data_IF_542632817464
#
_entry.id   IF_542632817464
#
_cell.length_a   1.000
_cell.length_b   1.000
_cell.length_c   1.000
_cell.angle_alpha   90.00
_cell.angle_beta   90.00
_cell.angle_gamma   90.00
#
_symmetry.space_group_name_H-M   'P 1'
#
loop_
_entity.id
_entity.type
_entity.pdbx_description
1 polymer ?
#
# COMPACT_ATOMS: atom_id res chain seq x y z
N UNK A 1 39.69 8.69 -47.21
CA UNK A 1 39.25 8.77 -48.65
C UNK A 1 38.05 7.98 -49.20
N UNK A 2 37.19 8.85 -50.05
CA UNK A 2 36.05 8.80 -50.93
C UNK A 2 34.59 9.73 -50.27
N UNK A 3 34.83 10.97 -50.29
CA UNK A 3 33.44 11.44 -50.49
C UNK A 3 32.42 11.12 -51.93
N UNK A 4 31.03 10.68 -51.81
CA UNK A 4 30.43 10.98 -52.95
C UNK A 4 29.15 11.94 -52.75
N UNK A 5 28.82 12.97 -52.98
CA UNK A 5 27.62 13.79 -53.28
C UNK A 5 27.03 13.67 -55.03
N UNK A 6 25.63 13.90 -54.45
CA UNK A 6 25.05 14.45 -55.85
C UNK A 6 23.13 13.86 -55.38
N UNK A 7 22.58 15.30 -55.22
CA UNK A 7 22.10 16.32 -56.17
C UNK A 7 21.00 16.06 -56.53
N UNK A 8 19.75 17.05 -56.04
CA UNK A 8 18.62 18.02 -56.60
C UNK A 8 18.05 17.38 -58.03
N UNK A 9 16.71 17.28 -57.87
CA UNK A 9 16.09 17.62 -59.01
C UNK A 9 15.07 18.42 -58.82
N UNK A 10 14.18 19.81 -59.05
CA UNK A 10 12.88 20.28 -59.00
C UNK A 10 12.65 20.31 -60.30
N UNK A 11 11.18 20.45 -60.08
CA UNK A 11 10.69 20.69 -61.42
C UNK A 11 8.91 21.18 -61.37
N UNK A 12 8.80 22.31 -61.47
CA UNK A 12 7.67 23.28 -61.96
C UNK A 12 6.88 22.99 -62.91
N UNK A 13 5.19 23.04 -62.87
CA UNK A 13 4.93 23.33 -63.97
C UNK A 13 3.40 23.56 -63.59
N UNK A 14 3.18 24.80 -63.94
CA UNK A 14 2.18 26.29 -63.84
C UNK A 14 1.34 25.66 -65.35
N UNK A 15 -0.19 26.24 -65.06
CA UNK A 15 -1.47 26.65 -66.03
C UNK A 15 -2.68 26.30 -65.24
N UNK A 16 -3.56 26.56 -65.66
CA UNK A 16 -3.85 27.59 -66.02
C UNK A 16 -5.53 28.14 -65.57
N UNK A 17 -6.32 29.48 -65.28
CA UNK A 17 -7.16 29.60 -65.23
C UNK A 17 -8.46 29.38 -65.90
N UNK A 18 -9.75 29.48 -65.08
CA UNK A 18 -10.73 29.55 -66.18
C UNK A 18 -11.79 30.36 -64.89
N UNK A 19 -12.64 31.00 -65.38
CA UNK A 19 -13.19 32.42 -64.85
C UNK A 19 -14.81 31.28 -65.70
N UNK A 20 -15.66 31.26 -64.80
CA UNK A 20 -17.24 31.78 -64.97
C UNK A 20 -17.71 31.92 -63.78
N UNK A 21 -18.85 32.56 -63.80
CA UNK A 21 -19.70 33.26 -62.63
C UNK A 21 -20.64 32.87 -63.06
N UNK A 22 -21.27 32.51 -61.65
CA UNK A 22 -23.07 32.65 -61.60
C UNK A 22 -23.71 32.01 -60.05
N UNK A 23 -24.25 33.57 -59.35
CA UNK A 23 -24.75 33.20 -58.12
C UNK A 23 -25.54 32.40 -57.45
N UNK A 24 -26.20 33.05 -56.53
CA UNK A 24 -26.23 32.23 -54.92
C UNK A 24 -28.07 31.78 -55.05
N UNK A 25 -28.85 30.91 -54.65
CA UNK A 25 -28.77 31.66 -52.84
C UNK A 25 -28.71 30.54 -51.87
N UNK A 26 -28.55 31.25 -50.61
CA UNK A 26 -28.25 30.21 -49.39
C UNK A 26 -29.21 29.13 -48.70
N UNK A 27 -28.82 28.85 -48.29
CA UNK A 27 -29.28 27.80 -47.39
C UNK A 27 -28.09 27.27 -46.12
N UNK A 28 -28.67 28.12 -45.12
CA UNK A 28 -28.66 27.96 -43.67
C UNK A 28 -28.65 26.39 -43.52
N UNK A 29 -27.72 25.35 -43.17
CA UNK A 29 -28.22 24.19 -42.33
C UNK A 29 -26.88 23.99 -41.52
N UNK A 30 -26.98 24.70 -39.86
CA UNK A 30 -26.17 24.03 -39.07
C UNK A 30 -25.70 22.74 -38.95
N UNK A 31 -24.70 22.00 -39.17
CA UNK A 31 -23.75 20.83 -39.03
C UNK A 31 -23.42 20.87 -37.50
N UNK A 32 -24.41 20.17 -36.47
CA UNK A 32 -24.65 20.06 -35.27
C UNK A 32 -23.52 18.71 -35.08
N UNK A 33 -22.31 18.78 -34.83
CA UNK A 33 -21.21 17.52 -34.69
C UNK A 33 -21.85 17.47 -33.21
N UNK A 34 -22.04 16.22 -32.73
CA UNK A 34 -22.27 16.12 -31.07
C UNK A 34 -21.24 16.49 -30.28
N UNK A 35 -21.18 16.80 -29.40
CA UNK A 35 -19.70 16.97 -28.39
C UNK A 35 -19.58 16.16 -27.60
N UNK A 36 -20.19 14.86 -27.66
CA UNK A 36 -19.96 13.61 -26.99
C UNK A 36 -18.94 13.03 -28.00
N UNK A 37 -18.22 13.20 -29.15
CA UNK A 37 -17.23 12.59 -29.83
C UNK A 37 -15.79 12.98 -29.55
N UNK A 38 -15.74 14.84 -29.28
CA UNK A 38 -14.41 15.18 -28.09
C UNK A 38 -14.37 14.95 -27.42
N UNK A 39 -14.65 14.44 -26.23
CA UNK A 39 -14.87 14.23 -24.92
C UNK A 39 -14.37 12.91 -24.52
N UNK A 40 -14.51 11.86 -25.92
CA UNK A 40 -14.63 10.38 -26.08
C UNK A 40 -12.54 10.21 -25.98
N UNK A 41 -11.87 11.58 -26.78
CA UNK A 41 -10.84 11.50 -27.02
C UNK A 41 -9.66 11.88 -26.48
N UNK A 42 -10.22 12.95 -25.20
CA UNK A 42 -9.20 13.76 -24.52
C UNK A 42 -8.78 12.40 -23.08
N UNK A 43 -9.76 11.06 -23.13
CA UNK A 43 -9.65 11.01 -22.22
C UNK A 43 -9.07 9.72 -22.45
N UNK A 44 -8.16 9.24 -23.68
CA UNK A 44 -7.34 8.00 -24.33
C UNK A 44 -5.82 8.36 -24.11
N UNK A 45 -5.44 9.34 -23.77
CA UNK A 45 -3.94 9.55 -23.94
C UNK A 45 -3.55 9.63 -22.58
N UNK A 46 -3.89 9.60 -21.11
CA UNK A 46 -3.56 9.96 -20.07
C UNK A 46 -4.05 8.45 -19.16
N UNK A 47 -4.53 7.75 -20.00
CA UNK A 47 -4.87 6.16 -19.11
C UNK A 47 -4.08 5.49 -18.90
N UNK A 48 -3.77 5.07 -17.57
CA UNK A 48 -2.69 4.27 -17.01
C UNK A 48 -3.29 3.02 -17.02
N UNK A 49 -2.37 1.37 -17.76
CA UNK A 49 -3.29 0.34 -17.68
C UNK A 49 -2.20 -0.11 -16.95
N UNK A 50 -2.05 -1.30 -15.75
CA UNK A 50 -2.03 -1.75 -14.87
C UNK A 50 -2.25 -3.48 -14.36
N UNK A 51 -1.50 -4.20 -14.01
CA UNK A 51 -1.85 -5.42 -13.34
C UNK A 51 -2.26 -5.31 -11.90
N UNK A 52 -3.26 -5.34 -11.52
CA UNK A 52 -3.76 -5.40 -9.45
C UNK A 52 -3.04 -7.07 -8.68
N UNK A 53 -3.30 -7.00 -7.68
CA UNK A 53 -2.27 -8.07 -7.15
C UNK A 53 -3.33 -9.52 -6.93
N UNK A 54 -4.03 -9.53 -7.76
CA UNK A 54 -5.48 -10.43 -7.96
C UNK A 54 -5.15 -11.11 -9.74
N UNK A 55 -3.77 -10.48 -10.16
CA UNK A 55 -3.75 -10.61 -11.89
C UNK A 55 -4.80 -9.75 -12.65
N UNK A 56 -5.77 -8.96 -12.28
CA UNK A 56 -7.04 -8.19 -12.90
C UNK A 56 -6.18 -7.23 -13.63
N UNK A 57 -5.83 -6.77 -14.81
CA UNK A 57 -5.77 -5.71 -15.81
C UNK A 57 -7.22 -4.46 -15.50
N UNK A 58 -6.31 -3.75 -14.99
CA UNK A 58 -6.98 -2.30 -14.46
C UNK A 58 -6.70 -1.26 -15.59
N UNK A 59 -7.75 -0.54 -16.01
CA UNK A 59 -7.08 0.73 -16.98
C UNK A 59 -8.18 1.98 -16.08
N UNK A 60 -7.41 3.40 -15.00
CA UNK A 60 -8.09 4.11 -14.96
C UNK A 60 -7.12 5.55 -15.50
N UNK A 61 -8.04 6.31 -15.77
CA UNK A 61 -8.05 7.58 -16.54
C UNK A 61 -8.02 9.05 -15.88
N UNK A 62 -7.10 9.53 -14.74
CA UNK A 62 -7.21 10.32 -14.18
C UNK A 62 -8.35 10.85 -13.57
N UNK A 63 -8.89 9.90 -12.40
CA UNK A 63 -9.49 9.70 -11.58
C UNK A 63 -10.10 10.88 -10.56
N UNK A 64 -11.08 11.21 -10.47
CA UNK A 64 -11.78 12.75 -9.81
C UNK A 64 -12.78 11.89 -8.29
N UNK A 65 -12.72 11.19 -8.26
CA UNK A 65 -13.98 10.44 -7.35
C UNK A 65 -13.45 8.96 -6.82
N UNK A 66 -12.53 9.12 -6.09
CA UNK A 66 -11.74 7.78 -5.16
C UNK A 66 -12.09 7.28 -4.45
N UNK A 67 -12.77 6.18 -4.26
CA UNK A 67 -13.06 5.46 -2.96
C UNK A 67 -11.67 4.48 -2.57
N UNK A 68 -11.19 4.36 -1.53
CA UNK A 68 -10.38 3.52 -0.55
C UNK A 68 -10.65 2.92 0.34
N UNK A 69 -10.94 1.54 0.23
CA UNK A 69 -11.63 0.70 1.41
C UNK A 69 -10.55 0.22 2.10
N UNK A 70 -9.34 0.84 2.53
CA UNK A 70 -8.39 0.32 3.81
C UNK A 70 -7.31 1.97 3.88
N UNK A 71 -7.67 1.64 5.34
CA UNK A 71 -7.07 3.77 5.21
C UNK A 71 -5.75 3.64 5.63
N UNK A 72 -5.08 2.56 5.45
CA UNK A 72 -3.35 2.50 4.89
C UNK A 72 -3.61 3.08 3.58
N UNK A 73 -4.57 2.59 2.33
CA UNK A 73 -4.29 2.74 1.02
C UNK A 73 -5.01 4.31 0.65
N UNK A 74 -6.48 4.92 1.38
CA UNK A 74 -6.19 6.20 1.84
C UNK A 74 -5.24 6.85 1.53
N UNK A 75 -4.49 6.70 2.71
CA UNK A 75 -3.25 7.75 3.15
C UNK A 75 -2.68 7.64 1.76
N UNK A 76 -2.24 6.58 1.71
CA UNK A 76 -0.87 6.18 0.35
C UNK A 76 -1.73 6.59 -1.05
N UNK A 77 -2.33 7.14 -1.32
CA UNK A 77 -3.40 7.62 -2.45
C UNK A 77 -3.06 9.10 -2.33
N UNK A 78 -3.34 9.78 -1.22
CA UNK A 78 -2.73 11.01 -0.93
C UNK A 78 -1.45 11.37 -1.18
N UNK A 79 -0.79 10.47 -0.14
CA UNK A 79 0.92 10.85 -0.02
C UNK A 79 1.09 10.96 -1.83
N UNK A 80 0.24 10.00 -2.67
CA UNK A 80 0.84 9.87 -4.15
C UNK A 80 0.22 11.16 -4.95
N UNK A 81 -0.22 11.99 -3.76
CA UNK A 81 -1.20 13.36 -4.71
C UNK A 81 -2.42 13.41 -4.84
N UNK A 82 -3.15 12.17 -4.57
CA UNK A 82 -4.09 11.81 -4.90
C UNK A 82 -5.42 12.72 -3.95
N UNK A 83 -6.59 12.54 -4.06
CA UNK A 83 -8.12 13.29 -2.90
C UNK A 83 -9.37 12.24 -3.12
N UNK A 84 -9.74 11.80 -2.26
CA UNK A 84 -10.49 10.75 -1.89
C UNK A 84 -12.40 11.41 -1.51
N UNK A 85 -13.24 10.69 -2.20
CA UNK A 85 -14.66 10.64 -1.30
C UNK A 85 -15.35 10.04 -1.02
N UNK A 86 -14.74 8.82 -0.58
CA UNK A 86 -14.78 7.88 0.45
C UNK A 86 -13.62 6.80 0.95
N UNK A 87 -13.65 6.60 2.49
CA UNK A 87 -12.67 5.87 3.13
C UNK A 87 -13.58 4.69 3.90
N UNK A 88 -12.75 4.08 4.04
CA UNK A 88 -12.90 3.11 5.38
C UNK A 88 -12.92 3.33 6.43
N UNK A 89 -14.00 3.46 7.73
CA UNK A 89 -13.96 3.44 9.19
C UNK A 89 -12.44 3.75 9.51
N UNK A 90 -11.66 3.10 9.41
CA UNK A 90 -10.09 2.45 9.93
C UNK A 90 -9.44 4.05 9.90
N UNK A 91 -9.63 4.68 8.25
CA UNK A 91 -8.76 5.53 7.91
C UNK A 91 -9.15 7.08 8.68
N UNK A 92 -10.22 7.15 9.22
CA UNK A 92 -10.27 8.32 10.15
C UNK A 92 -10.38 8.47 11.69
N UNK A 93 -10.50 6.69 12.08
CA UNK A 93 -9.96 6.50 13.22
C UNK A 93 -9.02 5.66 14.12
N UNK A 94 -8.08 5.58 13.17
CA UNK A 94 -7.07 4.83 13.27
C UNK A 94 -5.80 5.95 13.77
N UNK A 95 -5.60 6.34 14.98
CA UNK A 95 -4.25 6.76 15.02
C UNK A 95 -3.30 6.81 14.13
N UNK A 96 -2.74 7.66 13.45
CA UNK A 96 -1.50 7.71 12.58
C UNK A 96 -2.10 7.52 10.33
N UNK A 97 -2.97 7.68 10.02
CA UNK A 97 -3.33 8.03 8.83
C UNK A 97 -4.05 9.55 9.47
N UNK A 98 -3.36 10.31 8.06
CA UNK A 98 -3.41 11.65 7.94
C UNK A 98 -4.56 11.47 6.91
N UNK A 99 -5.65 11.73 7.11
CA UNK A 99 -5.95 12.45 5.71
C UNK A 99 -6.94 13.88 5.46
N UNK A 100 -6.76 14.21 4.18
CA UNK A 100 -6.62 15.26 3.87
C UNK A 100 -7.71 16.13 3.23
N UNK A 101 -7.88 14.86 2.36
CA UNK A 101 -9.23 15.16 1.46
C UNK A 101 -10.54 16.15 2.27
N UNK A 102 -11.09 16.74 1.27
CA UNK A 102 -12.13 17.64 2.73
C UNK A 102 -13.50 16.17 2.40
N UNK A 103 -14.45 16.30 3.22
CA UNK A 103 -15.98 16.06 3.46
C UNK A 103 -16.32 14.62 2.94
N UNK A 104 -14.86 13.42 3.38
CA UNK A 104 -14.90 12.52 3.00
C UNK A 104 -15.89 11.55 3.86
N UNK A 105 -16.54 10.60 2.84
CA UNK A 105 -17.96 9.74 3.34
C UNK A 105 -16.99 8.72 3.91
N UNK A 106 -17.14 7.54 4.64
CA UNK A 106 -17.16 6.19 5.34
C UNK A 106 -18.02 5.57 4.47
N UNK A 107 -17.36 4.42 4.42
CA UNK A 107 -18.02 3.37 3.42
C UNK A 107 -18.40 1.95 4.58
N UNK A 108 -17.64 2.09 5.81
CA UNK A 108 -17.87 0.88 6.49
C UNK A 108 -16.60 0.51 7.46
N UNK A 109 -16.69 -0.62 7.77
CA UNK A 109 -15.27 -1.33 8.76
C UNK A 109 -14.36 -1.91 7.60
N UNK A 110 -13.23 -1.98 6.79
CA UNK A 110 -12.65 -2.40 5.69
C UNK A 110 -12.69 -3.77 5.92
N UNK A 111 -12.98 -4.39 6.71
CA UNK A 111 -12.87 -5.63 6.68
C UNK A 111 -14.73 -6.27 6.55
N UNK A 112 -15.88 -5.53 6.07
CA UNK A 112 -17.15 -5.16 5.44
C UNK A 112 -17.78 -4.35 5.12
N UNK A 113 -16.54 -3.61 4.31
CA UNK A 113 -17.21 -2.64 3.28
C UNK A 113 -18.87 -2.30 2.68
N UNK A 114 -19.13 -1.13 2.86
CA UNK A 114 -20.81 -1.35 2.07
C UNK A 114 -20.81 -0.98 0.86
N UNK A 115 -21.14 -1.88 -0.15
CA UNK A 115 -21.15 -1.46 -1.58
C UNK A 115 -22.06 -0.92 -1.90
N UNK A 116 -23.16 -0.44 -1.10
CA UNK A 116 -24.01 0.41 -1.30
C UNK A 116 -23.85 2.17 -1.40
N UNK A 117 -22.94 1.94 0.09
CA UNK A 117 -22.34 3.30 0.24
C UNK A 117 -21.46 3.87 -0.42
N UNK A 118 -20.65 2.95 -1.11
CA UNK A 118 -19.18 2.65 -2.38
C UNK A 118 -20.11 3.58 -3.07
N UNK A 119 -21.18 3.00 -4.03
CA UNK A 119 -21.64 2.85 -5.37
C UNK A 119 -22.15 4.33 -5.24
N UNK A 120 -23.39 4.73 -3.66
CA UNK A 120 -23.75 6.03 -3.94
C UNK A 120 -22.95 7.30 -4.08
N UNK A 121 -21.63 6.79 -3.75
CA UNK A 121 -20.70 8.16 -3.96
C UNK A 121 -20.12 7.96 -5.44
N UNK A 122 -20.79 7.24 -6.37
CA UNK A 122 -20.52 7.70 -7.55
C UNK A 122 -18.71 7.43 -7.88
N UNK A 123 -17.97 6.59 -7.69
CA UNK A 123 -16.81 6.57 -7.58
C UNK A 123 -16.25 6.29 -9.19
N UNK A 124 -15.09 6.73 -9.90
CA UNK A 124 -14.69 6.74 -11.15
C UNK A 124 -13.04 5.27 -10.68
N UNK A 125 -13.20 5.49 -9.93
CA UNK A 125 -12.32 4.39 -9.51
C UNK A 125 -12.02 3.87 -8.08
N UNK A 126 -12.13 2.58 -7.54
CA UNK A 126 -12.09 2.02 -6.02
C UNK A 126 -10.49 1.49 -5.47
N UNK A 127 -10.26 1.71 -4.51
CA UNK A 127 -8.72 0.72 -4.31
C UNK A 127 -9.47 -0.03 -3.13
N UNK A 128 -9.22 -1.44 -2.93
CA UNK A 128 -9.56 -2.22 -2.66
C UNK A 128 -8.24 -3.22 -1.93
N UNK A 129 -8.20 -4.25 -1.17
CA UNK A 129 -7.20 -4.85 -0.29
C UNK A 129 -7.68 -6.03 -1.02
N UNK A 130 -6.92 -7.12 -1.01
CA UNK A 130 -6.95 -8.57 -1.28
C UNK A 130 -7.05 -9.26 -0.09
N UNK A 131 -5.86 -8.79 0.96
CA UNK A 131 -5.42 -9.28 1.82
C UNK A 131 -6.10 -9.35 2.81
N UNK A 132 -6.62 -9.83 3.95
CA UNK A 132 -7.08 -10.10 5.65
C UNK A 132 -6.08 -9.71 6.43
N UNK A 133 -5.02 -8.93 6.24
CA UNK A 133 -4.02 -8.20 7.33
C UNK A 133 -3.31 -9.15 8.14
N UNK A 134 -2.97 -10.12 7.82
CA UNK A 134 -2.03 -11.48 8.68
C UNK A 134 -2.88 -12.03 8.75
N UNK A 135 -4.39 -12.24 9.08
CA UNK A 135 -5.75 -13.27 9.59
C UNK A 135 -5.57 -14.43 8.88
N UNK A 136 -5.17 -14.31 7.26
CA UNK A 136 -5.28 -15.50 6.65
C UNK A 136 -6.77 -15.75 5.70
N UNK A 137 -6.78 -16.28 4.82
CA UNK A 137 -7.94 -16.06 3.69
C UNK A 137 -7.97 -14.75 2.26
N UNK A 138 -9.04 -14.95 1.75
CA UNK A 138 -9.13 -13.36 1.36
C UNK A 138 -9.62 -12.55 2.13
N UNK A 139 -9.71 -11.16 1.32
CA UNK A 139 -10.44 -10.03 2.24
C UNK A 139 -11.96 -10.02 1.64
N UNK A 140 -12.83 -10.03 2.58
CA UNK A 140 -14.21 -10.11 1.84
C UNK A 140 -15.07 -9.03 1.02
N UNK A 141 -13.42 -7.65 0.54
CA UNK A 141 -13.68 -7.21 -0.09
C UNK A 141 -14.04 -7.31 -1.99
N UNK A 142 -12.62 -8.55 -2.02
CA UNK A 142 -12.55 -9.34 -3.08
C UNK A 142 -14.23 -9.98 -3.78
N UNK A 143 -15.28 -10.23 -2.98
CA UNK A 143 -16.33 -10.69 -3.30
C UNK A 143 -16.94 -9.10 -3.96
N UNK A 144 -16.69 -8.25 -4.02
CA UNK A 144 -17.31 -6.91 -4.49
C UNK A 144 -17.20 -6.58 -6.17
N UNK A 145 -15.97 -7.60 -6.30
CA UNK A 145 -15.65 -7.06 -7.86
C UNK A 145 -16.57 -7.04 -8.91
N UNK A 146 -17.37 -8.09 -8.90
CA UNK A 146 -17.92 -8.20 -9.97
C UNK A 146 -18.99 -7.30 -10.24
N UNK A 147 -19.66 -6.73 -8.46
CA UNK A 147 -20.96 -5.76 -8.73
C UNK A 147 -20.40 -4.44 -9.16
N UNK A 148 -18.93 -4.02 -8.66
CA UNK A 148 -18.57 -2.61 -8.93
C UNK A 148 -17.88 -2.56 -10.69
N UNK A 149 -17.60 -3.69 -11.15
CA UNK A 149 -17.19 -3.83 -12.85
C UNK A 149 -18.48 -3.97 -13.22
N UNK A 150 -19.20 -4.48 -13.18
CA UNK A 150 -20.43 -4.57 -13.69
C UNK A 150 -21.45 -3.44 -13.92
N UNK A 151 -21.26 -2.19 -12.60
CA UNK A 151 -21.87 -0.65 -12.52
C UNK A 151 -20.60 0.21 -13.30
N UNK A 152 -19.66 -0.66 -13.51
CA UNK A 152 -18.83 -0.01 -14.93
C UNK A 152 -17.64 1.09 -13.69
N UNK A 153 -17.63 0.51 -13.14
CA UNK A 153 -16.39 1.16 -11.46
C UNK A 153 -15.30 0.27 -11.79
N UNK A 154 -14.05 0.69 -12.08
CA UNK A 154 -12.93 0.67 -12.07
C UNK A 154 -12.32 0.39 -10.86
N UNK A 155 -11.97 -0.93 -10.26
CA UNK A 155 -11.90 -1.04 -9.24
C UNK A 155 -10.28 -2.21 -9.42
N UNK A 156 -9.10 -1.71 -8.43
CA UNK A 156 -8.11 -2.57 -7.86
C UNK A 156 -7.57 -2.47 -7.02
N UNK A 157 -7.26 -4.20 -6.47
CA UNK A 157 -6.76 -4.88 -5.54
C UNK A 157 -5.49 -4.46 -5.31
N UNK A 158 -5.03 -4.34 -3.82
CA UNK A 158 -3.59 -4.67 -3.52
C UNK A 158 -3.17 -5.03 -2.45
N UNK A 159 -2.69 -5.37 -2.06
CA UNK A 159 -1.66 -5.89 -0.95
C UNK A 159 -0.35 -5.79 -0.43
N UNK A 160 0.19 -5.26 0.69
CA UNK A 160 1.40 -4.10 0.70
C UNK A 160 1.39 -5.21 2.33
N UNK A 161 2.98 -5.94 2.41
CA UNK A 161 3.42 -6.97 3.43
C UNK A 161 4.98 -6.23 3.79
N UNK A 162 5.47 -6.07 2.67
CA UNK A 162 7.22 -5.39 2.50
C UNK A 162 7.05 -4.10 1.95
N UNK A 163 8.23 -3.63 2.13
CA UNK A 163 8.57 -2.15 1.53
C UNK A 163 7.87 -1.89 -0.08
N UNK A 164 8.79 -3.25 -0.67
CA UNK A 164 8.63 -3.45 -2.46
C UNK A 164 7.16 -3.05 -2.76
N UNK A 165 6.39 -3.79 -1.81
CA UNK A 165 5.08 -3.70 -1.92
C UNK A 165 4.38 -2.40 -2.13
N UNK A 166 4.86 -1.52 -0.75
CA UNK A 166 4.60 -0.41 -0.94
C UNK A 166 5.30 0.53 -2.09
N UNK A 167 6.55 0.45 -2.81
CA UNK A 167 6.77 0.93 -3.52
C UNK A 167 6.26 0.71 -4.78
N UNK A 168 5.67 -0.41 -5.23
CA UNK A 168 5.05 -0.89 -6.29
C UNK A 168 3.52 0.08 -6.13
N UNK A 169 3.11 -0.30 -4.57
CA UNK A 169 1.65 0.49 -4.58
C UNK A 169 1.90 2.00 -5.06
N UNK A 170 3.06 3.01 -4.56
CA UNK A 170 3.49 4.43 -4.13
C UNK A 170 3.72 4.74 -6.25
N UNK A 171 4.45 4.05 -6.37
CA UNK A 171 4.61 3.78 -8.38
C UNK A 171 3.30 4.03 -9.22
N UNK A 172 2.21 2.90 -8.80
CA UNK A 172 0.97 2.77 -9.41
C UNK A 172 0.53 4.01 -8.99
N UNK A 173 0.10 4.28 -7.84
CA UNK A 173 -0.46 5.84 -7.59
C UNK A 173 0.17 6.95 -8.21
N UNK A 174 1.21 7.39 -8.09
CA UNK A 174 2.13 8.47 -8.95
C UNK A 174 1.68 8.16 -10.39
N UNK A 175 1.62 6.97 -11.11
CA UNK A 175 1.37 7.10 -12.51
C UNK A 175 0.14 7.41 -12.89
N UNK A 176 -0.68 6.83 -11.81
CA UNK A 176 -2.24 7.65 -12.19
C UNK A 176 -2.36 9.19 -11.95
N UNK A 177 -2.23 9.50 -10.80
CA UNK A 177 -2.20 11.50 -10.16
C UNK A 177 -1.16 11.83 -11.17
N UNK A 178 -0.34 11.58 -11.86
CA UNK A 178 0.90 12.06 -12.89
C UNK A 178 1.43 12.60 -11.78
N UNK A 179 2.12 12.43 -10.22
CA UNK A 179 2.68 13.45 -9.16
C UNK A 179 3.83 12.94 -8.70
N UNK A 180 5.10 12.61 -10.19
CA UNK A 180 6.40 12.26 -9.97
C UNK A 180 7.33 12.70 -8.95
N UNK A 181 6.73 14.09 -8.20
CA UNK A 181 7.60 14.53 -7.16
C UNK A 181 6.65 13.90 -5.90
N UNK A 182 5.87 13.94 -5.81
CA UNK A 182 5.23 12.56 -4.68
C UNK A 182 5.56 11.54 -4.53
N UNK A 183 5.98 10.80 -5.54
CA UNK A 183 6.14 9.42 -5.53
C UNK A 183 7.90 9.50 -4.93
N UNK A 184 8.83 10.80 -5.34
CA UNK A 184 10.26 10.81 -4.78
C UNK A 184 10.23 10.95 -3.68
N UNK A 185 9.40 12.27 -2.96
CA UNK A 185 9.34 12.27 -1.80
C UNK A 185 8.88 11.23 -0.96
N UNK A 186 7.86 10.69 -0.99
CA UNK A 186 7.07 9.45 0.07
C UNK A 186 7.70 8.26 -0.45
N UNK A 187 8.35 7.64 -1.53
CA UNK A 187 8.77 6.05 -1.64
C UNK A 187 10.48 6.34 -1.93
N UNK A 188 10.45 6.80 -2.98
CA UNK A 188 12.03 6.49 -3.43
C UNK A 188 12.95 7.44 -1.97
N UNK A 189 12.99 8.36 -1.73
CA UNK A 189 13.88 8.75 -0.69
C UNK A 189 13.27 7.60 0.92
N UNK A 190 12.44 7.46 0.64
CA UNK A 190 12.51 6.35 2.00
C UNK A 190 13.09 5.12 1.61
N UNK A 191 12.88 4.57 0.53
CA UNK A 191 13.97 3.49 -0.37
C UNK A 191 15.37 3.80 0.07
N UNK A 192 15.56 5.08 -0.20
CA UNK A 192 17.00 5.43 0.26
C UNK A 192 17.59 5.68 1.83
N UNK A 193 16.76 6.08 2.51
CA UNK A 193 16.91 5.84 4.06
C UNK A 193 17.22 4.51 4.50
N UNK A 194 16.08 3.49 3.70
CA UNK A 194 16.10 1.66 4.42
C UNK A 194 17.68 0.96 3.79
N UNK A 195 17.74 1.23 2.55
CA UNK A 195 19.11 1.08 2.19
C UNK A 195 20.21 1.00 2.52
N UNK A 196 20.36 2.66 3.51
CA UNK A 196 21.35 3.27 3.92
C UNK A 196 21.58 2.45 5.34
N UNK A 197 19.96 1.91 6.10
CA UNK A 197 20.01 1.31 7.38
C UNK A 197 20.40 0.19 6.88
N UNK A 198 19.71 -0.78 6.56
CA UNK A 198 20.48 -1.91 5.91
C UNK A 198 22.14 -2.23 5.61
N UNK A 199 22.59 -1.47 5.38
CA UNK A 199 24.02 -1.16 5.25
C UNK A 199 25.03 -1.10 6.37
N UNK A 200 24.11 -1.11 7.30
CA UNK A 200 24.98 -0.33 8.73
C UNK A 200 24.69 -2.17 9.56
N UNK A 201 24.22 -2.91 8.90
CA UNK A 201 23.57 -4.52 9.70
C UNK A 201 25.01 -4.99 9.64
N UNK A 202 25.86 -5.52 11.09
CA UNK A 202 27.16 -6.23 11.24
C UNK A 202 26.63 -7.78 10.42
N UNK A 203 27.44 -8.04 9.46
CA UNK A 203 27.68 -9.49 8.76
C UNK A 203 27.75 -10.51 9.43
N UNK A 204 28.14 -10.15 10.79
CA UNK A 204 28.66 -11.74 11.42
C UNK A 204 27.61 -11.46 12.31
N UNK A 205 26.29 -10.99 12.61
CA UNK A 205 25.60 -11.17 13.81
C UNK A 205 24.10 -11.40 12.89
N UNK A 206 23.56 -12.52 13.58
CA UNK A 206 22.33 -13.12 13.14
C UNK A 206 21.26 -13.09 14.29
N UNK A 207 20.81 -12.20 15.17
CA UNK A 207 20.05 -12.72 16.54
C UNK A 207 19.14 -13.25 16.03
N UNK A 208 18.40 -13.78 17.19
CA UNK A 208 17.26 -14.59 16.75
C UNK A 208 15.79 -13.83 17.68
N UNK A 209 14.90 -14.17 17.31
CA UNK A 209 13.32 -12.91 17.23
C UNK A 209 12.34 -14.08 17.36
N UNK A 210 11.19 -13.87 18.38
CA UNK A 210 9.92 -13.79 18.36
C UNK A 210 9.16 -12.47 18.05
N UNK A 211 8.20 -12.55 16.98
CA UNK A 211 7.16 -11.05 16.94
C UNK A 211 5.81 -12.30 17.32
N UNK A 212 5.24 -11.25 18.42
CA UNK A 212 4.27 -11.32 18.91
C UNK A 212 3.18 -10.18 18.76
N UNK A 213 2.00 -10.67 17.80
CA UNK A 213 0.86 -9.79 18.15
C UNK A 213 -0.17 -10.41 19.08
N UNK A 214 -0.36 -8.92 20.22
CA UNK A 214 -1.60 -9.18 21.24
C UNK A 214 -2.99 -8.52 20.96
N UNK A 215 -3.69 -8.96 21.29
CA UNK A 215 -5.23 -8.50 21.43
C UNK A 215 -6.13 -8.97 23.07
N UNK A 216 -7.22 -8.53 22.65
CA UNK A 216 -8.12 -8.80 23.90
C UNK A 216 -8.28 -10.04 24.44
N UNK A 217 -8.09 -11.17 23.09
CA UNK A 217 -8.43 -12.47 22.95
C UNK A 217 -7.67 -13.41 22.96
N UNK A 218 -6.05 -12.79 22.86
CA UNK A 218 -5.07 -13.61 23.43
C UNK A 218 -3.62 -13.06 22.61
N UNK A 219 -2.94 -14.19 22.23
CA UNK A 219 -1.80 -13.31 22.15
C UNK A 219 -1.35 -14.62 20.43
N UNK A 220 -0.85 -14.02 19.55
CA UNK A 220 -0.58 -14.69 18.11
C UNK A 220 1.29 -14.20 17.66
N UNK A 221 1.90 -15.32 17.50
CA UNK A 221 2.75 -15.55 16.90
C UNK A 221 2.82 -15.01 15.19
N UNK A 222 3.99 -14.43 14.53
CA UNK A 222 3.72 -13.94 13.02
C UNK A 222 5.62 -14.11 13.18
N UNK A 223 5.28 -15.01 11.46
CA UNK A 223 6.01 -15.83 10.72
C UNK A 223 7.02 -14.39 9.80
N UNK A 224 8.00 -14.78 9.53
CA UNK A 224 8.86 -13.53 8.79
C UNK A 224 8.09 -12.96 7.43
N UNK A 225 6.57 -13.89 7.20
CA UNK A 225 5.78 -13.53 5.91
C UNK A 225 4.90 -12.37 6.42
N UNK A 226 5.13 -11.81 7.51
CA UNK A 226 4.17 -10.59 8.31
C UNK A 226 5.06 -9.33 8.17
N UNK A 227 4.46 -8.32 7.59
CA UNK A 227 5.03 -7.01 7.67
C UNK A 227 6.64 -6.77 8.48
N UNK A 228 6.19 -6.76 9.70
CA UNK A 228 7.48 -6.43 11.03
C UNK A 228 8.30 -7.73 10.63
N UNK A 229 8.09 -9.11 10.63
CA UNK A 229 8.40 -10.05 10.34
C UNK A 229 9.92 -10.15 9.00
N UNK A 230 8.96 -9.47 8.02
CA UNK A 230 9.90 -9.01 7.00
C UNK A 230 10.88 -7.63 6.94
N UNK A 231 10.54 -7.50 7.65
CA UNK A 231 11.55 -6.18 8.34
C UNK A 231 12.93 -6.73 8.87
N UNK A 232 12.12 -7.18 10.00
CA UNK A 232 13.30 -7.86 10.71
C UNK A 232 14.11 -9.11 9.71
N UNK A 233 13.51 -9.39 9.21
CA UNK A 233 14.29 -10.38 7.66
C UNK A 233 15.25 -9.58 7.30
N UNK A 234 14.83 -8.70 6.19
CA UNK A 234 15.70 -7.41 6.00
C UNK A 234 17.00 -7.11 6.57
N UNK A 235 16.94 -6.84 7.88
CA UNK A 235 17.77 -7.02 9.53
C UNK A 235 18.58 -7.93 9.86
N UNK A 236 18.92 -9.54 9.04
CA UNK A 236 19.53 -10.23 9.38
C UNK A 236 19.16 -11.12 10.78
N UNK A 237 17.47 -10.46 11.01
CA UNK A 237 17.35 -11.33 11.96
C UNK A 237 16.56 -12.73 11.83
N UNK A 238 16.66 -13.65 12.44
CA UNK A 238 16.00 -15.27 11.94
C UNK A 238 14.80 -15.03 13.08
N UNK A 239 13.87 -15.09 12.55
CA UNK A 239 12.22 -15.25 13.22
C UNK A 239 12.16 -17.32 13.62
N UNK A 240 12.27 -17.19 14.85
CA UNK A 240 12.07 -18.64 15.22
C UNK A 240 11.04 -18.90 14.72
N UNK A 241 9.69 -18.22 15.04
CA UNK A 241 8.90 -19.06 14.46
C UNK A 241 8.28 -19.72 13.37
N UNK A 242 9.38 -19.18 12.33
CA UNK A 242 9.19 -19.80 10.45
C UNK A 242 9.98 -21.61 10.67
N UNK A 243 11.24 -21.91 11.90
CA UNK A 243 10.98 -23.06 12.08
C UNK A 243 10.00 -23.96 12.80
N UNK A 244 9.55 -23.23 14.17
CA UNK A 244 8.59 -23.84 14.94
C UNK A 244 7.06 -23.40 14.14
N UNK A 245 6.96 -23.99 13.40
CA UNK A 245 5.19 -23.85 12.76
C UNK A 245 4.08 -24.20 13.58
N UNK A 246 4.04 -24.73 14.90
CA UNK A 246 3.01 -25.39 15.83
C UNK A 246 2.84 -23.96 16.48
N UNK A 247 3.77 -22.59 16.62
CA UNK A 247 3.55 -21.77 17.50
C UNK A 247 3.08 -20.25 17.02
N UNK A 248 2.32 -20.63 14.90
CA UNK A 248 2.39 -19.99 14.53
C UNK A 248 0.70 -20.22 14.37
N UNK A 249 0.12 -21.46 15.01
CA UNK A 249 -1.35 -21.62 14.77
C UNK A 249 -1.58 -21.57 16.32
N UNK A 250 -1.04 -22.12 17.30
CA UNK A 250 -0.90 -22.10 18.77
C UNK A 250 -0.04 -21.53 19.54
N UNK A 251 -0.27 -20.24 20.54
CA UNK A 251 0.40 -19.54 21.18
C UNK A 251 0.97 -20.73 22.30
N UNK A 252 2.45 -21.18 22.36
CA UNK A 252 2.84 -21.49 23.42
C UNK A 252 3.80 -20.92 24.44
N UNK A 253 3.22 -20.41 25.98
CA UNK A 253 4.52 -20.15 26.51
C UNK A 253 5.35 -20.92 26.77
N UNK A 254 5.11 -22.07 27.27
CA UNK A 254 6.51 -22.95 27.18
C UNK A 254 7.56 -23.33 26.11
N UNK A 255 6.84 -23.48 25.13
CA UNK A 255 7.09 -23.05 23.61
C UNK A 255 8.60 -22.30 23.50
N UNK A 256 7.89 -20.90 24.11
CA UNK A 256 8.43 -19.68 23.90
C UNK A 256 9.64 -19.75 24.83
N UNK A 257 9.59 -20.03 26.07
CA UNK A 257 10.86 -20.47 26.79
C UNK A 257 11.78 -21.60 26.14
N UNK A 258 11.12 -22.70 26.01
CA UNK A 258 12.68 -23.62 25.60
C UNK A 258 13.14 -23.24 23.92
N UNK A 259 12.49 -22.27 23.28
CA UNK A 259 13.06 -21.47 22.16
C UNK A 259 14.25 -20.46 22.73
N UNK A 260 14.17 -19.73 24.10
CA UNK A 260 15.48 -19.12 24.34
C UNK A 260 15.68 -17.82 23.48
N UNK A 261 14.55 -17.00 22.64
CA UNK A 261 15.05 -15.97 21.99
C UNK A 261 15.79 -15.15 22.37
N UNK A 262 16.75 -14.06 21.51
CA UNK A 262 17.70 -13.08 21.80
C UNK A 262 17.04 -11.85 22.01
N UNK A 263 15.44 -11.75 21.09
CA UNK A 263 14.80 -10.76 21.28
C UNK A 263 13.08 -11.36 21.07
N UNK A 264 12.26 -10.60 21.84
CA UNK A 264 11.16 -10.45 22.15
C UNK A 264 10.38 -9.00 21.34
N UNK A 265 9.65 -9.39 20.54
CA UNK A 265 8.62 -8.04 19.93
C UNK A 265 7.30 -8.65 19.68
N UNK A 266 6.88 -7.56 21.19
CA UNK A 266 5.16 -7.15 20.93
C UNK A 266 4.54 -6.21 20.47
N UNK A 267 3.13 -6.61 19.76
CA UNK A 267 2.63 -5.33 18.86
C UNK A 267 1.17 -5.47 19.36
N UNK A 268 0.93 -4.27 20.75
CA UNK A 268 -0.52 -4.53 20.62
C UNK A 268 -1.18 -4.29 19.44
N UNK A 269 -2.91 -4.95 19.75
CA UNK A 269 -4.05 -4.76 18.10
C UNK A 269 -4.81 -4.51 19.00
N UNK A 270 -5.44 -3.04 18.62
CA UNK A 270 -7.06 -2.58 19.08
C UNK A 270 -6.68 -1.12 19.74
N UNK A 271 -7.63 -0.45 20.18
CA UNK A 271 -7.62 0.91 20.21
C UNK A 271 -7.02 0.99 22.33
N UNK A 272 -6.81 -0.20 23.16
CA UNK A 272 -6.43 -0.52 24.00
C UNK A 272 -5.50 -0.98 24.23
N UNK A 273 -4.07 -0.61 24.10
CA UNK A 273 -2.70 -1.72 24.28
C UNK A 273 -2.80 -2.08 25.53
N UNK A 274 -2.88 -1.27 26.72
CA UNK A 274 -3.11 -2.40 28.20
C UNK A 274 -4.25 -3.46 28.43
N UNK A 275 -5.02 -3.18 27.80
CA UNK A 275 -6.06 -4.42 27.48
C UNK A 275 -5.39 -5.23 26.46
N UNK A 276 -5.52 -5.08 25.58
CA UNK A 276 -4.13 -6.16 24.64
C UNK A 276 -3.47 -7.01 24.92
N UNK A 277 -2.44 -6.52 25.93
CA UNK A 277 -1.82 -6.80 26.38
C UNK A 277 -1.74 -7.62 27.99
N UNK A 278 -2.34 -7.32 28.28
CA UNK A 278 -3.11 -7.68 29.87
C UNK A 278 -3.00 -9.47 29.70
N UNK A 279 -3.26 -10.63 29.11
CA UNK A 279 -3.63 -11.46 29.26
C UNK A 279 -1.95 -12.17 29.09
N UNK A 280 -1.37 -11.74 27.81
CA UNK A 280 0.04 -12.15 28.07
C UNK A 280 0.90 -11.72 28.95
N UNK A 281 0.91 -10.77 29.70
CA UNK A 281 1.40 -9.86 30.88
C UNK A 281 0.94 -10.99 32.49
N UNK A 282 -0.47 -11.31 32.32
CA UNK A 282 -1.00 -12.17 33.07
C UNK A 282 0.06 -13.40 33.46
N UNK A 283 -0.02 -13.89 31.92
CA UNK A 283 0.64 -16.06 31.79
C UNK A 283 2.55 -15.21 31.68
N UNK A 284 2.71 -14.66 31.55
CA UNK A 284 4.05 -14.16 32.08
C UNK A 284 4.58 -13.49 33.47
N UNK A 285 3.81 -13.03 34.25
CA UNK A 285 3.68 -12.64 35.48
C UNK A 285 3.47 -14.17 36.76
N UNK A 286 2.94 -14.71 36.05
CA UNK A 286 2.64 -16.19 36.66
C UNK A 286 3.46 -17.28 36.52
N UNK A 287 4.45 -17.12 35.47
CA UNK A 287 5.39 -18.01 35.22
C UNK A 287 7.00 -17.65 35.48
N UNK A 288 7.65 -18.25 36.65
CA UNK A 288 8.83 -17.92 36.88
C UNK A 288 9.98 -17.96 35.77
N UNK A 289 9.84 -19.07 34.84
CA UNK A 289 10.73 -19.24 33.90
C UNK A 289 10.70 -18.24 33.00
N UNK A 290 9.44 -17.59 32.97
CA UNK A 290 9.93 -16.16 31.75
C UNK A 290 11.21 -15.44 32.00
N UNK A 291 11.15 -15.08 33.64
CA UNK A 291 12.38 -13.92 33.94
C UNK A 291 13.80 -14.38 33.85
N UNK A 292 13.63 -15.72 33.18
CA UNK A 292 15.06 -16.64 32.96
C UNK A 292 15.40 -16.89 31.23
N UNK A 293 14.46 -16.30 30.34
CA UNK A 293 14.80 -16.29 28.95
C UNK A 293 15.77 -14.60 29.05
N UNK A 294 16.79 -15.18 27.74
CA UNK A 294 17.66 -14.00 27.65
C UNK A 294 16.96 -12.83 27.08
N UNK A 295 15.94 -12.85 26.29
CA UNK A 295 14.96 -11.74 25.59
C UNK A 295 14.98 -10.70 27.19
N UNK A 296 14.53 -11.18 28.15
CA UNK A 296 14.04 -10.52 29.37
C UNK A 296 15.22 -10.54 30.32
N UNK A 297 15.93 -11.14 30.59
CA UNK A 297 17.37 -10.19 31.13
C UNK A 297 17.88 -9.23 30.05
N UNK A 298 18.23 -9.23 29.48
CA UNK A 298 18.77 -8.51 28.79
C UNK A 298 18.08 -6.92 28.41
N UNK A 299 16.75 -7.20 28.76
CA UNK A 299 16.24 -6.00 28.39
C UNK A 299 15.20 -6.07 26.83
N UNK A 300 15.35 -7.28 26.09
CA UNK A 300 14.98 -7.32 24.82
C UNK A 300 13.51 -7.73 24.80
N UNK A 301 13.23 -7.88 25.58
CA UNK A 301 11.49 -7.84 25.46
C UNK A 301 10.67 -6.53 25.17
N UNK A 302 10.34 -6.17 24.36
CA UNK A 302 10.52 -5.03 23.52
C UNK A 302 8.73 -4.72 22.81
N UNK A 303 8.42 -3.88 23.88
CA UNK A 303 6.69 -3.56 23.03
C UNK A 303 6.77 -2.53 21.70
N UNK A 304 6.09 -2.45 20.25
CA UNK A 304 6.66 -2.05 19.59
C UNK A 304 5.35 -1.43 19.49
N UNK A 305 5.58 -0.08 18.18
CA UNK A 305 4.34 1.05 18.44
C UNK A 305 3.52 0.34 17.22
N UNK A 306 1.87 0.27 17.55
CA UNK A 306 1.53 -0.52 16.16
C UNK A 306 1.23 0.42 15.19
N UNK A 307 1.48 1.49 14.69
CA UNK A 307 1.25 2.90 14.01
C UNK A 307 2.27 2.23 13.04
N UNK A 308 3.63 1.95 13.44
CA UNK A 308 4.40 1.55 12.88
C UNK A 308 4.82 0.00 12.77
N UNK A 309 4.40 -0.68 13.24
CA UNK A 309 4.38 -2.30 13.16
C UNK A 309 3.16 -3.36 12.96
N UNK A 310 1.90 -2.76 12.96
CA UNK A 310 0.51 -3.20 12.85
C UNK A 310 -0.03 -2.49 11.33
N UNK A 311 -0.40 -1.26 11.68
CA UNK A 311 -0.68 -0.56 10.49
C UNK A 311 0.38 -0.18 9.18
N UNK A 312 0.31 -0.47 7.91
CA UNK A 312 1.07 -0.10 7.18
C UNK A 312 1.69 1.77 7.43
N UNK A 313 3.05 1.49 7.59
CA UNK A 313 3.81 3.19 7.73
C UNK A 313 3.37 3.82 6.91
N UNK A 314 3.38 3.60 5.62
CA UNK A 314 3.55 4.42 4.35
C UNK A 314 4.76 4.84 4.06
N UNK A 315 4.62 6.40 3.89
CA UNK A 315 6.15 7.35 4.18
C UNK A 315 6.68 7.08 5.04
N UNK A 316 6.40 6.37 6.36
CA UNK A 316 7.03 6.28 7.62
C UNK A 316 7.83 4.82 7.59
N UNK A 317 8.27 3.87 6.77
CA UNK A 317 8.90 2.63 6.57
C UNK A 317 10.07 3.21 7.13
N UNK A 318 10.74 3.55 6.59
CA UNK A 318 12.58 4.45 7.06
C UNK A 318 12.31 4.11 8.65
N UNK A 319 11.66 4.81 9.94
CA UNK A 319 11.38 4.87 10.48
C UNK A 319 11.18 3.65 11.22
N UNK A 320 10.11 2.86 10.75
CA UNK A 320 9.97 1.10 11.62
C UNK A 320 11.46 0.62 11.28
N UNK A 321 11.99 1.04 10.49
CA UNK A 321 13.22 0.09 10.34
C UNK A 321 14.37 0.64 10.82
N UNK A 322 14.58 1.87 11.11
CA UNK A 322 15.34 2.57 12.26
C UNK A 322 15.44 2.35 13.66
N UNK A 323 14.17 2.25 14.04
CA UNK A 323 13.66 1.51 15.46
C UNK A 323 14.03 0.35 15.50
N UNK A 324 13.94 -0.87 14.76
CA UNK A 324 14.35 -1.89 15.00
C UNK A 324 15.68 -2.26 14.61
N UNK A 325 16.58 -1.60 13.99
CA UNK A 325 18.14 -1.45 13.77
C UNK A 325 18.42 -1.21 14.89
N UNK A 326 17.91 0.26 16.04
CA UNK A 326 18.59 0.23 16.91
C UNK A 326 18.26 -0.49 18.61
N UNK A 327 17.05 -1.27 18.04
CA UNK A 327 16.51 -2.03 19.51
C UNK A 327 17.54 -3.15 18.85
N UNK A 328 18.31 -3.60 17.65
CA UNK A 328 18.71 -4.81 17.33
C UNK A 328 20.55 -4.91 17.77
N UNK A 329 20.90 -3.63 16.99
CA UNK A 329 22.47 -3.01 17.19
C UNK A 329 23.04 -1.97 17.17
N UNK A 330 21.80 -0.91 18.26
CA UNK A 330 22.01 -0.13 18.85
C UNK A 330 23.22 -0.04 20.42
N UNK A 331 24.16 0.23 20.22
CA UNK A 331 24.75 0.14 21.14
C UNK A 331 24.18 1.25 22.51
N UNK A 332 23.34 -0.15 23.59
CA UNK A 332 23.05 1.07 24.61
C UNK A 332 24.63 1.79 25.54
#
# INVERSE_FOLDING_TARGET
MKKITFALAALLALGVAGCATSQEPANTEGANQPAAEQAATAGAEDAVAFTDDLGNEVTVANPQRVVACMGSFANAWELAGGTLVGVSDDALTAEGFAIESPDVATVGDFTNVNLESIIALEPDFVIMTSGTGGRGGDSSQVDLREALVSSGIPVAYFEVTTFDDYLRLMRTFADITGDEAAYEQNAASVQQAIEGIKSQVPADEAPTALVMTTYSGGTRVQSSGTMTGAMLADLGVRNLADENRSLLKDFSLESVIELDPDFIFVIPMGNDAEAATAALNEATAANPAWNSLSAVQNGHYVTLDPKLFLSKPNANWDESYQVLYDTLYGQN
#
